data_IF_475027689813
#
_entry.id   IF_475027689813
#
_cell.length_a   1.000
_cell.length_b   1.000
_cell.length_c   1.000
_cell.angle_alpha   90.00
_cell.angle_beta   90.00
_cell.angle_gamma   90.00
#
_symmetry.space_group_name_H-M   'P 1'
#
loop_
_entity.id
_entity.type
_entity.pdbx_description
1 polymer ?
#
# COMPACT_ATOMS: atom_id res chain seq x y z
N UNK A 1 -10.19 7.05 -1.11
CA UNK A 1 -10.15 5.76 -1.09
C UNK A 1 -9.19 5.04 -2.19
N UNK A 2 -9.26 3.71 -2.25
CA UNK A 2 -8.38 2.81 -2.75
C UNK A 2 -9.60 2.03 -4.17
N UNK A 3 -8.41 2.20 -4.92
CA UNK A 3 -8.89 1.56 -6.15
C UNK A 3 -8.03 0.78 -6.71
N UNK A 4 -8.65 -0.64 -6.55
CA UNK A 4 -7.63 -1.84 -7.45
C UNK A 4 -7.11 -1.48 -9.04
N UNK A 5 -7.80 -0.77 -9.83
CA UNK A 5 -7.96 -0.81 -10.77
C UNK A 5 -6.76 0.56 -11.17
N UNK A 6 -6.21 1.44 -10.08
CA UNK A 6 -5.19 2.73 -10.68
C UNK A 6 -4.58 2.19 -11.19
N UNK A 7 -3.89 0.91 -11.24
CA UNK A 7 -2.87 0.67 -12.03
C UNK A 7 -2.55 0.96 -13.65
N UNK A 8 -4.46 1.26 -14.04
CA UNK A 8 -4.40 1.93 -15.74
C UNK A 8 -4.62 2.77 -15.85
N UNK A 9 -3.61 4.02 -14.87
CA UNK A 9 -3.21 5.14 -15.28
C UNK A 9 -1.66 4.71 -16.03
N UNK A 10 -1.68 3.62 -16.37
CA UNK A 10 -0.06 3.16 -16.49
C UNK A 10 1.31 4.20 -16.19
N UNK A 11 2.13 5.07 -17.45
CA UNK A 11 3.05 5.32 -17.28
C UNK A 11 3.35 6.79 -17.50
N UNK A 12 1.77 7.13 -16.62
CA UNK A 12 1.21 8.97 -16.32
C UNK A 12 1.78 9.56 -15.62
N UNK A 13 1.78 9.21 -14.64
CA UNK A 13 3.19 9.31 -13.26
C UNK A 13 4.58 7.91 -13.21
N UNK A 14 5.76 9.12 -13.28
CA UNK A 14 7.19 8.07 -13.70
C UNK A 14 7.37 8.38 -11.91
N UNK A 15 7.74 7.60 -10.97
CA UNK A 15 8.31 7.77 -9.63
C UNK A 15 9.69 7.32 -9.47
N UNK A 16 10.48 6.76 -10.81
CA UNK A 16 11.56 6.33 -10.35
C UNK A 16 12.81 7.67 -10.83
N UNK A 17 12.46 8.73 -10.39
CA UNK A 17 13.31 10.06 -10.39
C UNK A 17 13.49 10.52 -12.21
N UNK A 18 12.80 9.43 -13.16
CA UNK A 18 13.33 10.19 -14.60
C UNK A 18 12.19 11.07 -14.72
N UNK A 19 11.09 11.41 -14.00
CA UNK A 19 10.00 12.65 -14.71
C UNK A 19 10.03 13.81 -14.61
N UNK A 20 10.70 14.93 -15.07
CA UNK A 20 10.85 15.93 -15.10
C UNK A 20 10.10 17.08 -15.55
N UNK A 21 8.99 16.75 -16.04
CA UNK A 21 8.03 17.37 -16.89
C UNK A 21 6.38 16.89 -16.25
N UNK A 22 5.57 17.58 -16.17
CA UNK A 22 4.77 17.67 -15.75
C UNK A 22 3.45 16.99 -16.97
N UNK A 23 2.63 16.14 -16.63
CA UNK A 23 2.06 15.24 -17.76
C UNK A 23 0.86 16.29 -17.86
N UNK A 24 0.00 16.46 -19.16
CA UNK A 24 -0.80 17.41 -19.60
C UNK A 24 -2.39 16.60 -19.01
N UNK A 25 -2.79 17.67 -18.65
CA UNK A 25 -4.22 17.70 -17.99
C UNK A 25 -5.50 16.24 -18.89
N UNK A 26 -5.08 16.21 -19.72
CA UNK A 26 -6.13 15.67 -21.05
C UNK A 26 -5.17 14.79 -20.90
N UNK A 27 -4.21 13.98 -20.76
CA UNK A 27 -3.09 12.89 -20.50
C UNK A 27 -3.76 12.27 -19.19
N UNK A 28 -4.10 13.05 -18.35
CA UNK A 28 -4.53 12.48 -16.86
C UNK A 28 -5.73 11.81 -16.96
N UNK A 29 -6.83 13.13 -17.11
CA UNK A 29 -8.10 13.10 -17.40
C UNK A 29 -8.43 11.44 -18.66
N UNK A 30 -7.79 11.36 -19.56
CA UNK A 30 -8.16 10.33 -20.58
C UNK A 30 -8.02 8.64 -19.39
N UNK A 31 -6.84 8.51 -18.92
CA UNK A 31 -6.20 7.55 -18.35
C UNK A 31 -6.89 7.17 -17.04
N UNK A 32 -7.60 8.27 -16.22
CA UNK A 32 -9.07 7.70 -15.54
C UNK A 32 -9.99 7.07 -15.66
N UNK A 33 -10.08 7.94 -16.92
CA UNK A 33 -11.78 7.15 -17.84
C UNK A 33 -11.45 5.73 -17.65
N UNK A 34 -10.06 4.71 -17.63
CA UNK A 34 -9.83 3.41 -17.58
C UNK A 34 -10.08 3.05 -15.77
N UNK A 35 -10.27 3.93 -14.96
CA UNK A 35 -10.19 3.39 -13.29
C UNK A 35 -11.48 3.59 -12.92
N UNK A 36 -11.97 2.20 -12.36
CA UNK A 36 -13.26 2.18 -11.90
C UNK A 36 -13.58 1.02 -11.22
N UNK A 37 -13.23 0.70 -9.50
CA UNK A 37 -13.76 -1.25 -9.57
C UNK A 37 -15.15 -1.58 -9.72
N UNK A 38 -16.26 -0.60 -10.39
CA UNK A 38 -17.34 -0.60 -10.11
C UNK A 38 -17.82 -1.52 -12.01
N UNK A 39 -16.38 -1.19 -12.70
CA UNK A 39 -16.12 -2.21 -13.93
C UNK A 39 -15.65 -3.09 -13.65
N UNK A 40 -15.48 -4.09 -12.70
CA UNK A 40 -14.59 -5.08 -12.63
C UNK A 40 -15.92 -6.17 -12.20
N UNK A 41 -15.80 -7.69 -12.98
CA UNK A 41 -17.22 -8.33 -12.91
C UNK A 41 -16.46 -9.64 -12.49
N UNK A 42 -16.54 -10.02 -10.96
CA UNK A 42 -16.09 -11.59 -10.61
C UNK A 42 -17.43 -12.51 -10.47
N UNK A 43 -17.27 -13.56 -11.47
CA UNK A 43 -18.08 -14.82 -11.60
C UNK A 43 -16.88 -16.06 -10.45
N UNK A 44 -17.45 -15.57 -8.67
CA UNK A 44 -16.82 -17.23 -8.15
C UNK A 44 -17.39 -18.17 -8.61
N UNK A 45 -18.22 -18.48 -8.95
CA UNK A 45 -18.66 -19.82 -9.46
C UNK A 45 -17.59 -20.67 -10.89
N UNK A 46 -17.43 -19.92 -12.01
CA UNK A 46 -16.68 -19.70 -12.56
C UNK A 46 -14.91 -19.50 -12.64
N UNK A 47 -14.62 -19.24 -11.32
CA UNK A 47 -13.46 -18.77 -10.79
C UNK A 47 -12.39 -17.31 -12.28
N UNK A 48 -13.69 -16.66 -12.72
CA UNK A 48 -13.10 -15.47 -13.34
C UNK A 48 -13.14 -14.44 -13.53
N UNK A 49 -12.78 -13.16 -13.86
CA UNK A 49 -12.57 -11.89 -13.80
C UNK A 49 -12.77 -11.61 -15.00
N UNK A 50 -13.99 -10.50 -15.13
CA UNK A 50 -14.05 -9.46 -16.36
C UNK A 50 -13.82 -8.29 -16.38
N UNK A 51 -12.89 -7.36 -17.10
CA UNK A 51 -12.49 -6.05 -17.00
C UNK A 51 -13.41 -5.32 -18.37
N UNK A 52 -14.97 -4.29 -17.76
CA UNK A 52 -15.32 -4.01 -18.70
C UNK A 52 -14.87 -3.31 -19.61
N UNK A 53 -13.85 -1.88 -19.70
CA UNK A 53 -13.72 -1.27 -20.03
C UNK A 53 -12.31 -1.59 -20.77
N UNK A 54 -12.26 -1.21 -22.07
CA UNK A 54 -10.90 -1.49 -22.90
C UNK A 54 -9.49 -1.01 -22.14
N UNK A 55 -8.55 -1.44 -22.02
CA UNK A 55 -7.18 -1.04 -21.36
C UNK A 55 -7.36 -1.01 -20.01
N UNK A 56 -8.27 -1.06 -18.92
CA UNK A 56 -8.59 -1.33 -17.49
C UNK A 56 -7.43 -2.40 -17.21
N UNK A 57 -6.82 -1.93 -16.10
CA UNK A 57 -6.31 -3.34 -15.44
C UNK A 57 -5.92 -3.24 -13.86
N UNK A 58 -5.72 -4.44 -13.28
CA UNK A 58 -5.85 -4.55 -11.85
C UNK A 58 -4.65 -4.93 -11.33
N UNK A 59 -4.51 -3.75 -9.98
CA UNK A 59 -2.92 -4.44 -9.41
C UNK A 59 -3.46 -4.77 -8.08
N UNK A 60 -2.08 -5.47 -7.84
CA UNK A 60 -2.48 -5.70 -5.99
C UNK A 60 -1.56 -5.41 -5.16
N UNK A 61 -0.23 -3.82 -5.73
CA UNK A 61 0.47 -3.57 -5.06
C UNK A 61 -0.10 -2.56 -3.85
N UNK A 62 -1.26 -2.22 -3.67
CA UNK A 62 -1.83 -1.52 -2.06
C UNK A 62 -2.26 -2.61 -1.23
N UNK A 63 -2.27 -3.96 -1.25
CA UNK A 63 -2.81 -5.14 -0.76
C UNK A 63 -1.61 -6.07 -0.94
N UNK A 64 -1.04 -6.62 -1.72
CA UNK A 64 -0.59 -7.68 -1.93
C UNK A 64 0.95 -7.96 -0.49
N UNK A 65 1.16 -6.87 -0.06
CA UNK A 65 2.30 -6.76 0.60
C UNK A 65 1.52 -7.41 2.01
N UNK A 66 1.01 -6.69 2.14
CA UNK A 66 -0.26 -6.89 3.71
C UNK A 66 -0.71 -8.51 3.74
N UNK A 67 -1.19 -8.96 2.61
CA UNK A 67 -1.56 -10.56 2.30
C UNK A 67 -0.67 -11.41 2.45
N UNK A 68 0.59 -11.28 1.89
CA UNK A 68 1.99 -11.57 1.53
C UNK A 68 2.22 -11.77 3.51
N UNK A 69 2.44 -11.20 4.31
CA UNK A 69 2.66 -10.73 5.37
C UNK A 69 1.92 -11.66 6.26
N UNK A 70 0.53 -11.59 5.73
CA UNK A 70 -0.54 -12.62 6.69
C UNK A 70 -0.65 -13.92 6.47
N UNK A 71 -0.43 -14.90 5.23
CA UNK A 71 -0.20 -15.76 4.59
C UNK A 71 0.94 -16.44 5.29
N UNK A 72 2.26 -15.44 5.38
CA UNK A 72 3.45 -15.82 5.91
C UNK A 72 3.43 -16.42 7.66
N UNK A 73 2.65 -15.27 8.35
CA UNK A 73 2.15 -15.20 9.39
C UNK A 73 1.16 -16.95 9.64
N UNK A 74 0.63 -17.02 8.74
CA UNK A 74 -0.32 -18.05 8.99
C UNK A 74 0.25 -19.60 8.73
N UNK A 75 1.25 -19.56 7.78
CA UNK A 75 2.04 -20.58 7.71
C UNK A 75 3.09 -21.10 8.37
N UNK A 76 3.85 -20.63 9.66
CA UNK A 76 4.76 -20.37 10.32
C UNK A 76 4.03 -20.79 11.59
N UNK A 77 2.67 -20.06 11.91
CA UNK A 77 1.90 -20.26 13.26
C UNK A 77 1.41 -22.33 12.81
N UNK A 78 1.05 -22.74 11.54
CA UNK A 78 0.81 -23.99 11.33
C UNK A 78 2.04 -24.86 11.23
N UNK A 79 3.32 -24.60 11.13
CA UNK A 79 4.42 -25.18 11.22
C UNK A 79 5.18 -25.17 13.19
N UNK A 80 4.24 -24.88 13.69
CA UNK A 80 4.66 -25.13 15.51
C UNK A 80 5.37 -23.75 15.62
N UNK A 81 5.48 -22.71 14.95
CA UNK A 81 6.59 -21.49 15.32
C UNK A 81 5.35 -20.48 16.28
N UNK A 82 5.67 -20.57 17.58
CA UNK A 82 4.68 -19.93 18.52
C UNK A 82 4.75 -18.48 18.26
N UNK A 83 6.13 -17.78 18.14
CA UNK A 83 6.28 -16.30 17.97
C UNK A 83 6.71 -15.67 16.90
N UNK A 84 6.85 -14.82 16.47
CA UNK A 84 7.36 -14.09 15.70
C UNK A 84 6.36 -12.84 14.75
N UNK A 85 7.16 -12.30 14.11
CA UNK A 85 7.14 -11.28 12.91
C UNK A 85 7.50 -11.63 11.44
N UNK A 86 6.61 -11.39 10.73
CA UNK A 86 6.74 -11.39 8.93
C UNK A 86 6.33 -10.26 8.43
N UNK A 87 7.79 -9.24 8.03
CA UNK A 87 7.86 -8.48 7.27
C UNK A 87 7.62 -8.70 5.80
N UNK A 88 6.93 -7.74 5.00
CA UNK A 88 6.90 -7.94 3.61
C UNK A 88 6.67 -6.18 3.18
N UNK A 89 8.13 -5.71 3.32
CA UNK A 89 8.33 -4.78 2.27
C UNK A 89 7.96 -3.69 3.75
N UNK A 90 7.56 -3.96 4.57
CA UNK A 90 7.53 -2.89 5.57
C UNK A 90 6.14 -3.00 6.25
N UNK A 91 4.81 -3.53 5.43
CA UNK A 91 3.70 -4.43 6.00
C UNK A 91 4.13 -5.50 7.27
N UNK A 92 3.53 -5.33 8.54
CA UNK A 92 4.05 -6.60 9.28
C UNK A 92 2.68 -7.10 9.96
N UNK A 93 2.73 -8.25 10.41
CA UNK A 93 2.45 -9.43 11.01
C UNK A 93 3.01 -10.08 11.79
N UNK A 94 2.51 -9.39 13.55
CA UNK A 94 3.56 -9.85 14.48
C UNK A 94 2.28 -10.97 15.10
N UNK A 95 2.50 -12.15 15.54
CA UNK A 95 2.27 -13.34 16.53
C UNK A 95 2.65 -13.48 17.95
N UNK A 96 1.98 -13.65 18.90
CA UNK A 96 2.99 -14.20 20.36
C UNK A 96 3.73 -13.40 20.82
N UNK A 97 5.27 -13.74 21.56
CA UNK A 97 5.79 -12.47 22.49
C UNK A 97 6.88 -13.05 22.14
N UNK A 98 7.79 -11.84 21.90
CA UNK A 98 9.42 -12.45 21.94
C UNK A 98 9.83 -12.70 23.37
N UNK A 99 10.79 -13.49 23.35
CA UNK A 99 11.22 -14.44 24.86
C UNK A 99 11.70 -13.11 26.51
N UNK A 100 12.08 -12.30 25.88
CA UNK A 100 12.08 -11.13 26.90
C UNK A 100 11.09 -10.03 26.95
N UNK A 101 9.98 -10.14 26.06
CA UNK A 101 8.98 -8.93 26.57
C UNK A 101 7.80 -9.38 26.18
N UNK A 102 6.55 -8.69 26.81
CA UNK A 102 5.31 -9.64 26.65
C UNK A 102 4.68 -8.87 25.20
N UNK A 103 5.40 -8.51 24.62
CA UNK A 103 4.75 -7.32 23.29
C UNK A 103 6.22 -7.53 22.17
N UNK A 104 5.50 -7.48 20.79
CA UNK A 104 6.98 -6.87 19.52
C UNK A 104 6.98 -5.36 19.25
N UNK A 105 8.15 -4.85 19.90
CA UNK A 105 7.92 -3.52 19.66
C UNK A 105 8.40 -2.96 18.10
N UNK A 106 7.43 -2.45 17.35
CA UNK A 106 7.76 -2.16 16.17
C UNK A 106 7.74 0.03 15.76
N UNK A 107 8.63 0.66 15.89
CA UNK A 107 8.74 1.71 15.63
C UNK A 107 8.33 2.19 14.13
N UNK A 108 7.36 3.16 14.13
CA UNK A 108 6.83 4.45 13.90
C UNK A 108 7.70 5.52 12.80
N UNK A 109 8.33 5.41 11.74
CA UNK A 109 9.36 6.40 11.43
C UNK A 109 8.56 7.35 11.14
N UNK A 110 9.46 8.72 11.75
CA UNK A 110 8.87 10.18 10.85
C UNK A 110 9.43 10.61 9.69
N UNK A 111 8.72 10.41 8.91
CA UNK A 111 8.31 11.08 7.59
C UNK A 111 9.42 12.63 6.72
N UNK A 112 9.86 12.95 8.01
CA UNK A 112 10.58 14.22 8.02
C UNK A 112 11.69 14.17 8.51
N UNK A 113 12.11 13.41 9.10
CA UNK A 113 13.71 12.80 9.88
C UNK A 113 13.84 11.95 9.40
N UNK A 114 14.58 11.68 8.96
CA UNK A 114 15.53 10.31 8.85
C UNK A 114 15.93 9.15 10.10
N UNK A 115 16.07 8.40 10.80
CA UNK A 115 16.66 7.63 11.47
C UNK A 115 15.94 8.18 12.56
N UNK A 116 14.77 8.92 12.65
CA UNK A 116 13.76 8.67 14.15
C UNK A 116 12.69 8.39 13.84
N UNK A 117 12.20 7.88 14.70
CA UNK A 117 10.58 7.13 15.15
C UNK A 117 9.56 8.28 16.07
N UNK A 118 8.67 8.66 15.73
CA UNK A 118 7.66 9.42 16.47
C UNK A 118 6.60 8.26 17.30
N UNK A 119 6.61 7.41 16.72
CA UNK A 119 6.47 6.19 18.38
C UNK A 119 6.69 5.23 18.03
N UNK A 120 6.41 4.26 19.09
CA UNK A 120 6.96 2.52 19.02
C UNK A 120 5.45 2.28 19.11
N UNK A 121 4.79 0.94 18.48
CA UNK A 121 3.99 0.52 18.89
C UNK A 121 4.14 -1.09 19.52
N UNK A 122 3.73 -1.56 20.21
CA UNK A 122 3.78 -2.23 20.74
C UNK A 122 2.49 -3.67 20.65
N UNK A 123 3.07 -5.01 19.69
CA UNK A 123 2.09 -5.51 19.07
C UNK A 123 2.06 -7.18 19.42
N UNK A 124 0.73 -7.61 19.79
CA UNK A 124 0.63 -9.33 19.93
C UNK A 124 -0.93 -9.43 19.20
N UNK A 125 -0.66 -10.15 18.59
CA UNK A 125 -1.00 -11.21 17.65
C UNK A 125 -2.27 -9.43 16.24
N UNK A 126 -0.78 -8.65 16.17
CA UNK A 126 -1.57 -7.71 15.46
C UNK A 126 -0.65 -6.97 14.56
N UNK A 127 -1.09 -6.67 13.00
CA UNK A 127 -0.90 -6.18 12.30
C UNK A 127 -0.04 -4.17 12.29
N UNK A 128 0.81 -4.17 11.12
CA UNK A 128 1.09 -2.79 11.05
C UNK A 128 1.58 -2.58 9.58
N UNK A 129 0.85 -1.65 9.24
CA UNK A 129 1.19 -1.18 7.61
C UNK A 129 1.30 0.50 7.52
N UNK A 130 1.88 0.80 6.99
CA UNK A 130 2.42 2.10 6.20
C UNK A 130 2.54 2.95 5.29
N UNK A 131 1.93 3.46 4.79
CA UNK A 131 1.88 4.42 3.77
C UNK A 131 2.10 5.50 3.67
N UNK A 132 3.93 5.98 2.75
CA UNK A 132 4.20 7.45 2.80
C UNK A 132 4.45 7.94 2.16
N UNK A 133 4.14 8.96 1.50
CA UNK A 133 4.32 9.90 0.26
C UNK A 133 5.73 10.19 -0.30
N UNK A 134 6.74 9.81 1.33
CA UNK A 134 8.05 10.32 0.99
C UNK A 134 8.75 9.01 0.20
N UNK A 135 8.56 8.12 0.66
CA UNK A 135 8.95 6.87 0.10
C UNK A 135 9.28 6.79 -1.51
N UNK A 136 8.47 7.16 -2.18
CA UNK A 136 8.38 7.29 -3.95
C UNK A 136 7.84 8.53 -4.40
N UNK A 137 8.22 9.32 -4.82
CA UNK A 137 7.86 10.75 -5.52
C UNK A 137 8.63 10.93 -6.86
N UNK A 138 7.96 12.00 -7.95
CA UNK A 138 8.38 12.59 -8.57
C UNK A 138 8.61 14.09 -8.57
N UNK A 139 10.04 14.62 -8.74
CA UNK A 139 10.14 15.65 -8.32
C UNK A 139 10.13 17.10 -9.26
N UNK A 140 9.35 17.71 -10.04
CA UNK A 140 9.66 18.53 -11.15
C UNK A 140 8.91 20.03 -10.59
N UNK A 141 10.02 20.57 -11.07
CA UNK A 141 10.30 22.49 -10.76
C UNK A 141 10.28 22.46 -9.40
N UNK A 142 11.11 21.55 -8.43
CA UNK A 142 11.29 21.63 -7.23
C UNK A 142 10.26 21.24 -6.10
N UNK A 143 9.35 21.03 -6.86
CA UNK A 143 7.69 20.12 -6.23
C UNK A 143 7.88 18.81 -6.12
N UNK A 144 7.51 18.33 -4.89
CA UNK A 144 7.61 16.76 -5.11
C UNK A 144 6.32 16.01 -5.03
N UNK A 145 5.78 15.43 -6.31
CA UNK A 145 4.33 14.69 -6.16
C UNK A 145 4.24 13.27 -5.75
N UNK A 146 3.81 12.41 -5.12
CA UNK A 146 3.63 11.08 -4.49
C UNK A 146 3.25 10.18 -4.96
N UNK A 147 3.60 8.81 -5.15
CA UNK A 147 3.32 8.17 -5.90
C UNK A 147 2.04 7.29 -5.54
N UNK A 148 1.46 7.97 -4.01
CA UNK A 148 -0.14 7.94 -3.88
C UNK A 148 -1.27 8.56 -4.45
N UNK A 149 -2.13 8.25 -5.46
CA UNK A 149 -2.41 8.55 -6.21
C UNK A 149 -4.04 8.36 -5.99
N UNK A 150 -5.04 9.98 -6.64
CA UNK A 150 -6.50 10.11 -6.30
C UNK A 150 -7.13 9.29 -7.28
N UNK A 151 -7.59 8.26 -7.15
CA UNK A 151 -8.31 7.08 -8.21
C UNK A 151 -9.55 8.47 -9.29
N UNK A 152 -9.55 9.11 -8.30
CA UNK A 152 -10.99 9.63 -9.19
C UNK A 152 -10.72 10.82 -9.85
N UNK A 153 -9.23 11.64 -9.58
CA UNK A 153 -8.90 12.57 -10.27
C UNK A 153 -7.54 12.15 -10.95
N UNK A 154 -6.79 11.24 -10.71
CA UNK A 154 -5.59 10.95 -11.48
C UNK A 154 -4.22 11.67 -10.69
N UNK A 155 -4.15 12.74 -10.05
CA UNK A 155 -3.17 13.49 -8.89
C UNK A 155 -3.06 12.60 -8.05
N UNK A 156 -1.51 12.75 -7.83
CA UNK A 156 -0.71 12.58 -6.22
C UNK A 156 -1.78 13.02 -5.63
N UNK A 157 -1.54 12.26 -4.57
CA UNK A 157 -2.57 12.93 -3.22
C UNK A 157 -1.54 14.18 -2.43
N UNK A 158 -2.17 14.79 -1.61
CA UNK A 158 -1.37 16.05 -0.72
C UNK A 158 -2.30 15.99 0.24
N UNK A 159 -1.42 16.85 1.33
CA UNK A 159 -2.00 16.91 2.84
C UNK A 159 -1.55 15.81 4.07
N UNK A 160 -1.19 14.79 3.66
CA UNK A 160 -0.63 13.78 4.65
C UNK A 160 0.90 12.86 4.39
N UNK A 161 1.98 13.23 5.01
CA UNK A 161 3.28 12.88 4.69
C UNK A 161 2.98 11.16 5.03
N UNK A 162 2.27 10.43 5.86
CA UNK A 162 2.29 9.18 6.34
C UNK A 162 1.07 9.10 7.04
N UNK A 163 0.74 7.64 6.52
CA UNK A 163 -0.78 6.94 7.17
C UNK A 163 0.20 5.67 7.58
N UNK A 164 -0.06 5.64 9.84
CA UNK A 164 0.44 3.96 9.63
C UNK A 164 -1.07 3.74 10.70
N UNK A 165 -1.51 2.29 10.06
CA UNK A 165 -2.80 1.97 10.56
C UNK A 165 -2.20 0.15 11.00
N UNK A 166 -2.87 -0.02 12.41
CA UNK A 166 -2.32 -1.45 13.40
C UNK A 166 -4.22 -2.12 13.28
N UNK A 167 -4.19 -3.07 13.63
CA UNK A 167 -5.38 -4.44 13.36
C UNK A 167 -4.99 -5.01 13.30
N UNK A 168 -5.81 -6.29 13.09
CA UNK A 168 -5.61 -7.88 13.36
C UNK A 168 -4.76 -8.11 12.21
N UNK A 169 -5.44 -8.09 11.45
CA UNK A 169 -4.82 -8.47 9.84
C UNK A 169 -4.07 -7.05 9.01
N UNK A 170 -2.82 -7.87 8.62
CA UNK A 170 -2.39 -6.27 8.01
C UNK A 170 -2.57 -6.36 6.29
N UNK A 171 -2.91 -7.68 5.85
CA UNK A 171 -3.51 -7.11 4.55
C UNK A 171 -5.18 -6.23 4.68
N UNK A 172 -5.83 -5.79 5.70
CA UNK A 172 -6.64 -4.49 6.35
C UNK A 172 -6.00 -3.66 6.10
N UNK A 173 -5.02 -3.66 6.99
CA UNK A 173 -4.03 -2.34 7.60
C UNK A 173 -3.22 -1.95 6.20
N UNK A 174 -2.55 -2.15 5.43
CA UNK A 174 -2.68 -1.83 4.01
C UNK A 174 -3.52 -1.21 2.90
N UNK A 175 -4.66 -1.69 3.28
CA UNK A 175 -5.90 -1.45 2.34
C UNK A 175 -6.25 0.07 2.88
N UNK A 176 -6.19 0.30 4.14
CA UNK A 176 -6.28 1.38 4.73
C UNK A 176 -5.10 2.36 4.99
N UNK A 177 -4.40 2.24 5.22
CA UNK A 177 -2.92 2.89 4.74
C UNK A 177 -2.81 3.72 3.85
#
# INVERSE_FOLDING_TARGET
>A
AFDISIVALDKVWLFDGSMTTMPSEEVIKRSVEKVGYQHIRLDSAASTIFLELPGMKIGFGSIGKGYAADRGREIMKAKGIEAGIVNASGDLSAWGSPPQDDAWKVGVNNPFKAHRMVKVLRLNEMAVATSGSYEKYAEINGKRYSHIINPKTGWPSVGLASVTVSGPSAEFANFLS
#
